data_IF_906890342950
#
_entry.id   IF_906890342950
#
_cell.length_a   1.000
_cell.length_b   1.000
_cell.length_c   1.000
_cell.angle_alpha   90.00
_cell.angle_beta   90.00
_cell.angle_gamma   90.00
#
_symmetry.space_group_name_H-M   'P 1'
#
loop_
_entity.id
_entity.type
_entity.pdbx_description
1 polymer ?
#
# COMPACT_ATOMS: atom_id res chain seq x y z
N UNK A 1 3.95 -33.57 -40.14
CA UNK A 1 4.22 -32.30 -40.30
C UNK A 1 4.47 -32.58 -38.61
N UNK A 2 5.71 -32.92 -37.84
CA UNK A 2 5.94 -32.86 -36.32
C UNK A 2 6.29 -30.89 -36.04
N UNK A 3 5.50 -30.31 -35.23
CA UNK A 3 5.39 -29.14 -34.78
C UNK A 3 6.67 -29.22 -33.57
N UNK A 4 7.77 -28.55 -33.93
CA UNK A 4 8.96 -28.06 -32.94
C UNK A 4 8.32 -27.83 -31.26
N UNK A 5 9.22 -28.41 -30.35
CA UNK A 5 9.41 -28.06 -29.31
C UNK A 5 8.73 -26.83 -29.23
N UNK A 6 8.18 -26.29 -28.42
CA UNK A 6 8.20 -24.66 -27.91
C UNK A 6 8.86 -24.88 -26.49
N UNK A 7 9.87 -24.56 -26.22
CA UNK A 7 11.08 -23.44 -25.61
C UNK A 7 10.84 -22.34 -24.75
N UNK A 8 10.27 -22.61 -23.66
CA UNK A 8 9.73 -21.14 -22.54
C UNK A 8 10.98 -21.23 -21.20
N UNK A 9 11.98 -20.23 -21.57
CA UNK A 9 12.81 -20.09 -20.58
C UNK A 9 12.39 -19.94 -19.55
N UNK A 10 12.93 -20.57 -17.94
CA UNK A 10 11.96 -20.51 -17.19
C UNK A 10 13.53 -19.75 -16.34
N UNK A 11 13.12 -18.87 -15.52
CA UNK A 11 13.98 -17.69 -14.55
C UNK A 11 13.56 -18.01 -13.12
N UNK A 12 14.65 -17.64 -12.45
CA UNK A 12 14.92 -17.32 -11.04
C UNK A 12 14.37 -15.81 -10.43
N UNK A 13 14.22 -16.15 -9.28
CA UNK A 13 13.95 -14.48 -9.10
C UNK A 13 15.23 -14.06 -8.66
N UNK A 14 16.03 -14.38 -9.07
CA UNK A 14 17.96 -13.96 -9.16
C UNK A 14 18.00 -13.14 -10.26
N UNK A 15 17.37 -13.56 -11.61
CA UNK A 15 17.31 -13.67 -12.90
C UNK A 15 15.93 -12.23 -13.24
N UNK A 16 15.13 -12.44 -12.37
CA UNK A 16 14.15 -11.02 -12.43
C UNK A 16 14.80 -10.26 -11.56
N UNK A 17 15.42 -9.99 -10.70
CA UNK A 17 16.05 -8.92 -10.00
C UNK A 17 17.03 -7.60 -10.94
N UNK A 18 17.54 -8.38 -11.78
CA UNK A 18 18.22 -7.81 -12.53
C UNK A 18 17.59 -7.11 -14.28
N UNK A 19 16.73 -7.38 -14.52
CA UNK A 19 15.51 -6.95 -15.50
C UNK A 19 15.27 -5.28 -15.77
N UNK A 20 15.29 -4.86 -16.75
CA UNK A 20 14.86 -3.42 -17.15
C UNK A 20 13.64 -3.44 -17.45
N UNK A 21 13.01 -2.44 -17.16
CA UNK A 21 11.07 -1.60 -17.68
C UNK A 21 10.25 -3.06 -16.71
N UNK A 22 9.12 -2.71 -17.07
CA UNK A 22 8.19 -3.01 -16.07
C UNK A 22 7.90 -4.55 -16.86
N UNK A 23 8.26 -5.97 -15.71
CA UNK A 23 8.21 -7.43 -16.27
C UNK A 23 7.32 -7.93 -14.79
N UNK A 24 6.62 -8.59 -14.82
CA UNK A 24 6.21 -10.02 -13.97
C UNK A 24 6.49 -11.00 -14.21
N UNK A 25 7.29 -11.89 -13.20
CA UNK A 25 7.64 -13.10 -12.85
C UNK A 25 6.54 -14.22 -12.43
N UNK A 26 5.97 -14.88 -13.39
CA UNK A 26 4.84 -15.90 -12.48
C UNK A 26 5.42 -17.31 -13.15
N UNK A 27 6.13 -17.81 -11.99
CA UNK A 27 6.11 -19.47 -12.23
C UNK A 27 7.21 -19.91 -12.55
N UNK A 28 8.36 -18.79 -12.94
CA UNK A 28 9.41 -19.22 -13.53
C UNK A 28 9.39 -18.18 -15.32
N UNK A 29 8.28 -17.58 -15.25
CA UNK A 29 7.40 -16.99 -16.76
C UNK A 29 7.73 -15.95 -16.73
N UNK A 30 8.50 -15.12 -17.56
CA UNK A 30 8.41 -13.47 -17.53
C UNK A 30 7.11 -13.21 -18.15
N UNK A 31 6.40 -11.86 -18.06
CA UNK A 31 5.52 -11.46 -18.35
C UNK A 31 5.59 -10.20 -18.22
N UNK A 32 5.46 -9.41 -19.58
CA UNK A 32 5.66 -8.01 -19.81
C UNK A 32 4.55 -7.22 -19.73
N UNK A 33 4.40 -6.60 -18.70
CA UNK A 33 3.78 -5.44 -18.01
C UNK A 33 3.32 -4.53 -19.43
N UNK A 34 2.14 -4.91 -19.78
CA UNK A 34 1.24 -3.90 -20.79
C UNK A 34 0.95 -2.79 -20.33
N UNK A 35 1.60 -1.68 -20.51
CA UNK A 35 1.45 -0.39 -20.50
C UNK A 35 0.02 0.12 -20.34
N UNK A 36 -1.25 0.43 -19.36
CA UNK A 36 -2.83 0.48 -19.38
C UNK A 36 -2.53 1.40 -20.69
N UNK A 37 -2.86 1.48 -21.96
CA UNK A 37 -2.80 2.57 -23.07
C UNK A 37 -3.80 4.17 -22.74
N UNK A 38 -4.75 3.49 -21.55
CA UNK A 38 -5.42 4.88 -21.73
C UNK A 38 -6.22 4.80 -20.46
N UNK A 39 -6.27 6.05 -19.83
CA UNK A 39 -6.41 6.22 -18.57
C UNK A 39 -7.97 5.48 -17.85
N UNK A 40 -8.43 5.04 -18.93
CA UNK A 40 -10.15 4.17 -17.82
C UNK A 40 -9.29 2.93 -16.99
N UNK A 41 -8.40 2.31 -16.98
CA UNK A 41 -7.75 1.27 -15.71
C UNK A 41 -7.32 2.38 -15.04
N UNK A 42 -6.67 3.22 -15.19
CA UNK A 42 -5.91 4.10 -13.83
C UNK A 42 -7.08 4.55 -13.32
N UNK A 43 -7.96 4.93 -13.94
CA UNK A 43 -9.39 5.79 -13.16
C UNK A 43 -10.32 4.46 -12.44
N UNK A 44 -10.70 3.37 -13.05
CA UNK A 44 -11.18 1.98 -12.23
C UNK A 44 -10.72 1.74 -11.13
N UNK A 45 -8.83 1.80 -11.56
CA UNK A 45 -8.42 1.06 -10.01
C UNK A 45 -8.59 2.13 -8.45
N UNK A 46 -7.85 3.51 -9.39
CA UNK A 46 -8.06 4.89 -8.75
C UNK A 46 -9.42 4.37 -7.53
N UNK A 47 -10.83 3.90 -8.03
CA UNK A 47 -11.71 4.18 -7.69
C UNK A 47 -12.47 2.97 -6.57
N UNK A 48 -11.76 1.70 -6.82
CA UNK A 48 -11.25 0.78 -6.20
C UNK A 48 -10.71 0.98 -4.98
N UNK A 49 -9.26 1.91 -4.80
CA UNK A 49 -8.63 2.14 -3.93
C UNK A 49 -9.14 3.92 -3.35
N UNK A 50 -10.29 4.38 -3.60
CA UNK A 50 -11.07 5.07 -3.37
C UNK A 50 -11.73 4.39 -2.33
N UNK A 51 -12.27 3.12 -2.40
CA UNK A 51 -13.12 2.70 -1.30
C UNK A 51 -12.52 1.86 -0.42
N UNK A 52 -11.59 1.11 -0.73
CA UNK A 52 -10.67 1.08 -0.02
C UNK A 52 -9.85 1.62 1.78
N UNK A 53 -9.82 2.96 0.82
CA UNK A 53 -8.61 4.44 1.57
C UNK A 53 -10.14 4.65 2.83
N UNK A 54 -11.38 4.54 2.60
CA UNK A 54 -12.05 4.76 3.88
C UNK A 54 -12.18 3.93 4.68
N UNK A 55 -11.28 2.65 4.75
CA UNK A 55 -10.66 2.07 5.90
C UNK A 55 -9.87 2.48 6.97
N UNK A 56 -8.81 2.84 5.77
CA UNK A 56 -7.02 3.05 6.28
C UNK A 56 -6.72 3.08 5.57
N UNK A 57 -5.71 4.56 5.83
CA UNK A 57 -4.78 5.73 5.47
C UNK A 57 -3.16 5.83 5.82
N UNK A 58 -2.47 5.23 5.17
CA UNK A 58 -1.05 5.50 5.53
C UNK A 58 -0.56 6.24 4.72
N UNK A 59 0.13 7.51 5.81
CA UNK A 59 1.51 8.13 4.67
C UNK A 59 2.72 8.06 5.28
N UNK A 60 3.47 7.85 4.44
CA UNK A 60 4.91 7.29 4.94
C UNK A 60 5.81 9.17 4.27
N UNK A 61 5.98 9.69 5.56
CA UNK A 61 7.08 10.88 5.43
C UNK A 61 8.49 10.70 4.77
N UNK A 62 8.46 11.93 4.02
CA UNK A 62 9.81 12.51 3.35
C UNK A 62 9.53 14.19 3.37
N UNK A 63 10.93 14.39 3.21
CA UNK A 63 10.89 16.11 3.60
C UNK A 63 9.92 17.02 2.54
N UNK A 64 9.93 16.21 1.34
CA UNK A 64 9.17 16.93 0.58
C UNK A 64 7.70 16.62 0.93
N UNK A 65 7.09 16.25 1.66
CA UNK A 65 5.39 15.83 1.91
C UNK A 65 5.13 16.48 3.28
N UNK A 66 6.44 16.21 4.10
CA UNK A 66 6.06 16.07 5.72
C UNK A 66 5.26 17.16 6.21
N UNK A 67 5.31 18.46 5.91
CA UNK A 67 4.34 19.59 6.19
C UNK A 67 3.34 19.15 5.84
N UNK A 68 2.83 18.84 4.94
CA UNK A 68 1.18 18.51 4.26
C UNK A 68 0.75 17.21 4.87
N UNK A 69 1.54 16.07 5.05
CA UNK A 69 1.03 14.74 5.68
C UNK A 69 0.49 14.92 7.14
N UNK A 70 1.38 15.42 7.53
CA UNK A 70 1.27 16.07 9.52
C UNK A 70 0.12 17.19 9.67
N UNK A 71 -0.69 17.84 8.71
CA UNK A 71 -1.50 18.73 8.79
C UNK A 71 -2.66 18.68 7.53
N UNK A 72 -2.36 19.42 6.69
CA UNK A 72 -3.70 19.27 5.92
C UNK A 72 -4.50 18.31 5.17
N UNK A 73 -3.52 16.89 5.10
CA UNK A 73 -4.25 15.53 4.60
C UNK A 73 -4.51 15.11 5.93
N UNK A 74 -4.25 14.97 6.87
CA UNK A 74 -4.51 15.11 8.16
C UNK A 74 -6.20 15.15 8.89
N UNK A 75 -6.31 16.51 8.85
CA UNK A 75 -7.81 17.29 8.54
C UNK A 75 -8.08 16.81 7.30
N UNK A 76 -8.03 16.62 6.10
CA UNK A 76 -8.76 16.02 5.05
C UNK A 76 -9.27 14.80 5.46
N UNK A 77 -9.04 13.77 5.62
CA UNK A 77 -8.90 12.30 5.88
C UNK A 77 -10.19 12.02 7.18
N UNK A 78 -9.96 12.99 7.55
CA UNK A 78 -10.70 12.83 9.16
C UNK A 78 -12.35 13.28 9.17
N UNK A 79 -12.35 14.36 8.05
CA UNK A 79 -13.64 14.95 7.74
C UNK A 79 -14.07 14.01 7.03
N UNK A 80 -13.15 12.99 5.85
CA UNK A 80 -13.80 12.25 4.39
C UNK A 80 -14.12 10.67 5.35
N UNK A 81 -14.47 10.85 7.33
CA UNK A 81 -14.85 9.69 7.45
C UNK A 81 -14.07 8.31 6.98
N UNK A 82 -12.65 8.01 6.74
CA UNK A 82 -11.25 7.35 7.57
C UNK A 82 -11.58 6.38 8.55
N UNK A 83 -11.58 5.47 8.86
CA UNK A 83 -11.33 4.18 9.87
C UNK A 83 -10.21 4.32 11.07
N UNK A 84 -8.84 4.58 10.06
CA UNK A 84 -7.44 4.87 10.65
C UNK A 84 -6.72 5.73 9.67
N UNK A 85 -6.28 6.57 10.41
CA UNK A 85 -4.87 7.60 9.69
C UNK A 85 -3.71 6.68 10.56
N UNK A 86 -2.61 6.59 9.47
CA UNK A 86 -1.20 6.31 10.28
C UNK A 86 0.02 7.38 9.14
N UNK A 87 0.76 8.02 10.49
CA UNK A 87 1.95 8.03 9.82
C UNK A 87 2.97 7.78 10.03
N UNK A 88 3.85 7.31 9.21
CA UNK A 88 4.76 6.55 9.49
C UNK A 88 5.92 7.62 8.74
N UNK A 89 6.95 7.86 9.83
CA UNK A 89 8.69 8.09 9.75
C UNK A 89 9.77 7.44 9.62
N UNK A 90 10.27 7.48 8.37
CA UNK A 90 11.34 5.98 7.79
C UNK A 90 12.81 6.35 8.81
N UNK A 91 13.07 8.07 8.64
CA UNK A 91 14.00 8.35 9.58
C UNK A 91 13.91 8.12 10.96
N UNK A 92 12.98 8.24 11.75
CA UNK A 92 13.04 8.11 13.27
C UNK A 92 12.16 6.56 13.28
N UNK A 93 11.86 5.67 12.69
CA UNK A 93 11.32 4.58 12.60
C UNK A 93 10.36 4.66 13.35
N UNK A 94 9.45 5.61 13.37
CA UNK A 94 8.27 5.67 14.01
C UNK A 94 6.91 5.59 13.46
N UNK A 95 6.08 5.73 14.39
CA UNK A 95 4.36 5.61 13.85
C UNK A 95 3.66 6.13 14.67
N UNK A 96 3.01 7.15 14.33
CA UNK A 96 1.94 7.89 14.87
C UNK A 96 0.62 7.55 14.45
N UNK A 97 -0.46 7.31 14.90
CA UNK A 97 -1.74 6.81 14.08
C UNK A 97 -3.05 7.59 15.53
N UNK A 98 -3.83 7.81 14.29
CA UNK A 98 -5.26 8.23 14.83
C UNK A 98 -6.21 7.23 14.39
N UNK A 99 -6.96 6.63 15.61
CA UNK A 99 -8.12 5.55 15.20
C UNK A 99 -9.51 6.19 15.86
N UNK A 100 -10.33 6.15 14.70
CA UNK A 100 -11.92 6.79 14.93
C UNK A 100 -12.63 5.50 16.01
N UNK A 101 -13.46 6.17 16.78
CA UNK A 101 -14.52 5.54 17.61
C UNK A 101 -15.58 5.44 17.08
N UNK A 102 -16.36 4.53 17.96
CA UNK A 102 -17.65 5.00 17.51
C UNK A 102 -18.47 6.13 17.76
N UNK A 103 -17.86 6.98 18.29
CA UNK A 103 -18.33 8.10 18.40
C UNK A 103 -18.08 9.34 18.04
N UNK A 104 -17.04 8.88 16.58
CA UNK A 104 -16.77 9.79 15.52
C UNK A 104 -15.19 10.22 16.55
N UNK A 105 -15.11 10.42 17.38
CA UNK A 105 -13.71 10.92 18.17
C UNK A 105 -12.53 10.27 17.93
N UNK A 106 -11.82 10.93 17.47
CA UNK A 106 -10.28 10.52 16.88
C UNK A 106 -8.98 10.22 18.13
N UNK A 107 -8.77 9.09 18.61
CA UNK A 107 -7.51 8.89 19.67
C UNK A 107 -6.11 8.61 18.66
N UNK A 108 -5.28 9.70 19.09
CA UNK A 108 -4.03 9.88 18.67
C UNK A 108 -3.59 8.91 19.53
N UNK A 109 -2.53 7.69 19.20
CA UNK A 109 -2.04 6.81 19.83
C UNK A 109 -0.23 6.59 19.16
N UNK A 110 0.66 5.46 20.04
CA UNK A 110 1.50 5.06 19.35
C UNK A 110 0.98 3.57 19.35
N UNK A 111 1.54 2.83 18.33
CA UNK A 111 1.28 1.17 18.46
C UNK A 111 2.70 0.66 19.47
N UNK A 112 2.48 -0.49 20.29
CA UNK A 112 3.46 -0.92 20.37
C UNK A 112 3.91 -1.98 19.64
N UNK A 113 4.63 -3.35 19.85
CA UNK A 113 5.34 -3.96 18.88
C UNK A 113 4.50 -4.09 17.81
N UNK A 114 3.28 -4.47 17.83
CA UNK A 114 2.02 -4.68 17.13
C UNK A 114 0.93 -3.75 16.56
N UNK A 115 0.15 -3.83 15.47
CA UNK A 115 -0.70 -2.72 15.21
C UNK A 115 -1.98 -3.84 14.80
N UNK A 116 -2.67 -3.52 15.37
CA UNK A 116 -4.21 -4.40 15.10
C UNK A 116 -5.17 -2.94 14.23
N UNK A 117 -5.36 -2.89 13.16
CA UNK A 117 -6.24 -2.45 12.15
C UNK A 117 -7.62 -2.98 11.31
N UNK A 118 -8.17 -1.98 11.69
CA UNK A 118 -10.01 -2.67 11.13
C UNK A 118 -9.76 -2.41 9.69
N UNK A 119 -10.76 -2.93 9.04
CA UNK A 119 -10.71 -3.23 7.07
C UNK A 119 -12.00 -2.59 7.02
N UNK A 120 -12.85 -3.47 7.53
CA UNK A 120 -14.32 -3.67 7.80
C UNK A 120 -15.17 -4.30 8.82
N UNK A 121 -15.98 -4.49 8.76
CA UNK A 121 -17.18 -4.93 9.93
C UNK A 121 -16.81 -6.13 10.57
N UNK A 122 -16.11 -6.77 10.16
CA UNK A 122 -15.94 -8.18 10.61
C UNK A 122 -14.37 -8.68 9.93
N UNK A 123 -13.61 -7.88 9.35
CA UNK A 123 -11.74 -7.79 8.81
C UNK A 123 -10.96 -7.02 9.50
N UNK A 124 -10.41 -7.61 10.64
CA UNK A 124 -8.84 -7.14 11.21
C UNK A 124 -7.68 -7.61 10.81
N UNK A 125 -6.88 -6.47 10.73
CA UNK A 125 -5.35 -7.09 10.10
C UNK A 125 -4.34 -6.71 11.47
N UNK A 126 -3.54 -7.74 11.53
CA UNK A 126 -2.26 -7.07 12.68
C UNK A 126 -0.61 -7.14 11.44
N UNK A 127 -0.18 -6.30 12.19
CA UNK A 127 0.85 -5.58 11.31
C UNK A 127 2.09 -5.80 12.67
N UNK A 128 2.87 -6.02 12.18
CA UNK A 128 4.19 -6.26 12.70
C UNK A 128 4.80 -5.00 12.57
N UNK A 129 4.92 -4.24 13.35
CA UNK A 129 5.71 -2.67 13.45
C UNK A 129 7.11 -2.83 12.91
N UNK A 130 7.77 -3.74 13.23
CA UNK A 130 9.02 -3.98 13.19
C UNK A 130 9.49 -4.27 11.68
N UNK A 131 8.52 -4.84 10.96
CA UNK A 131 9.12 -5.37 9.79
C UNK A 131 8.50 -4.21 8.50
N UNK A 132 8.23 -3.01 9.74
CA UNK A 132 7.37 -1.89 7.96
C UNK A 132 8.91 -1.19 7.96
N UNK A 133 9.90 -1.19 8.40
CA UNK A 133 11.11 -0.30 8.48
C UNK A 133 12.27 -1.18 7.94
N UNK A 134 12.51 -0.83 6.99
CA UNK A 134 14.02 -1.35 6.31
C UNK A 134 15.19 -0.92 7.53
#
# INVERSE_FOLDING_TARGET
MSAAPKYIPQYTVSDYLGWDGDWELWSGIPIAMSPSPFGRHQAVASRVAYELRKAIVVEVLSDATRERDLTFKQELYRDHDVGSYLVLDPADKSIVMWLRGSDRQWLRSRPGSQITLRVCEDCERTLDCGNLFP
#
